data_IF_679767962003
#
_entry.id   IF_679767962003
#
_cell.length_a   1.000
_cell.length_b   1.000
_cell.length_c   1.000
_cell.angle_alpha   90.00
_cell.angle_beta   90.00
_cell.angle_gamma   90.00
#
_symmetry.space_group_name_H-M   'P 1'
#
loop_
_entity.id
_entity.type
_entity.pdbx_description
1 polymer ?
#
# COMPACT_ATOMS: atom_id res chain seq x y z
N UNK A 1 29.90 63.07 -2.16
CA UNK A 1 29.69 62.28 -3.60
C UNK A 1 29.88 60.65 -2.25
N UNK A 2 28.99 60.00 -1.91
CA UNK A 2 28.85 59.11 -1.08
C UNK A 2 29.31 57.74 -1.79
N UNK A 3 30.44 56.86 -1.70
CA UNK A 3 30.39 55.91 -1.46
C UNK A 3 30.21 54.73 -0.31
N UNK A 4 28.40 54.60 -0.72
CA UNK A 4 27.99 53.49 0.18
C UNK A 4 27.89 51.98 -0.63
N UNK A 5 28.51 51.26 -0.95
CA UNK A 5 28.64 50.19 -1.68
C UNK A 5 27.57 48.82 -0.59
N UNK A 6 26.45 48.57 -1.68
CA UNK A 6 25.28 47.81 -1.51
C UNK A 6 25.51 46.65 -1.60
N UNK A 7 26.21 45.84 -0.70
CA UNK A 7 26.46 44.47 -0.51
C UNK A 7 24.74 43.67 -0.77
N UNK A 8 24.60 43.27 -1.83
CA UNK A 8 22.88 42.64 -2.08
C UNK A 8 23.11 41.22 -1.92
N UNK A 9 22.25 40.77 -0.85
CA UNK A 9 22.44 39.29 -0.66
C UNK A 9 21.83 38.51 -1.64
N UNK A 10 22.28 37.95 -2.59
CA UNK A 10 21.83 36.86 -3.31
C UNK A 10 21.16 35.63 -3.04
N UNK A 11 20.11 35.30 -1.62
CA UNK A 11 19.76 34.37 -1.61
C UNK A 11 19.30 33.95 -2.98
N UNK A 12 19.88 32.93 -3.35
CA UNK A 12 18.86 31.76 -4.29
C UNK A 12 18.17 30.70 -2.98
N UNK A 13 17.06 31.15 -2.95
CA UNK A 13 16.06 30.27 -2.92
C UNK A 13 15.80 29.39 -3.58
N UNK A 14 16.78 28.10 -3.52
CA UNK A 14 16.33 26.88 -3.97
C UNK A 14 14.75 25.80 -4.04
N UNK A 15 13.76 27.25 -4.51
CA UNK A 15 12.33 26.06 -4.15
C UNK A 15 12.42 24.71 -4.71
N UNK A 16 12.58 23.70 -3.83
CA UNK A 16 12.69 22.44 -4.34
C UNK A 16 11.70 21.67 -4.60
N UNK A 17 11.14 21.21 -5.92
CA UNK A 17 10.31 21.03 -6.64
C UNK A 17 9.48 19.97 -5.86
N UNK A 18 8.66 19.76 -5.11
CA UNK A 18 7.62 19.15 -4.01
C UNK A 18 7.17 17.86 -4.89
N UNK A 19 6.98 18.42 -6.67
CA UNK A 19 5.93 17.67 -7.76
C UNK A 19 6.35 16.42 -7.88
N UNK A 20 7.40 15.75 -7.45
CA UNK A 20 8.27 14.15 -7.92
C UNK A 20 7.94 13.40 -7.02
N UNK A 21 7.08 13.18 -6.17
CA UNK A 21 7.23 11.94 -4.65
C UNK A 21 5.70 11.44 -5.47
N UNK A 22 4.93 12.44 -5.73
CA UNK A 22 3.39 11.61 -5.79
C UNK A 22 3.35 10.64 -7.19
N UNK A 23 4.01 11.22 -8.39
CA UNK A 23 4.23 10.32 -8.96
C UNK A 23 4.53 8.88 -8.70
N UNK A 24 5.51 8.92 -7.99
CA UNK A 24 6.34 7.63 -8.14
C UNK A 24 5.44 6.60 -6.80
N UNK A 25 4.79 7.36 -5.91
CA UNK A 25 4.04 6.89 -4.97
C UNK A 25 2.68 6.39 -5.40
N UNK A 26 1.89 6.81 -6.42
CA UNK A 26 1.09 6.41 -6.84
C UNK A 26 0.62 5.22 -7.92
N UNK A 27 2.03 4.47 -8.35
CA UNK A 27 2.42 3.71 -8.88
C UNK A 27 2.12 2.21 -8.37
N UNK A 28 1.85 2.42 -7.04
CA UNK A 28 1.25 1.09 -6.53
C UNK A 28 -0.54 1.25 -6.49
N UNK A 29 -0.77 2.25 -7.45
CA UNK A 29 -2.39 1.97 -7.91
C UNK A 29 -2.63 1.35 -8.70
N UNK A 30 -4.05 0.16 -8.40
CA UNK A 30 -4.45 -0.30 -9.16
C UNK A 30 -4.90 -1.45 -8.72
N UNK A 31 -5.62 -2.57 -9.39
CA UNK A 31 -5.56 -3.97 -9.01
C UNK A 31 -5.21 -5.21 -9.27
N UNK A 32 -4.48 -5.73 -8.29
CA UNK A 32 -3.57 -6.93 -7.62
C UNK A 32 -4.40 -8.10 -7.66
N UNK A 33 -4.50 -8.87 -8.40
CA UNK A 33 -4.18 -10.50 -8.65
C UNK A 33 -3.58 -11.09 -7.25
N UNK A 34 -4.20 -11.60 -6.28
CA UNK A 34 -3.03 -12.91 -5.09
C UNK A 34 -2.73 -13.45 -5.42
N UNK A 35 -1.99 -14.02 -4.87
CA UNK A 35 -0.93 -15.25 -5.25
C UNK A 35 -1.81 -16.37 -4.81
N UNK A 36 -1.71 -17.76 -6.09
CA UNK A 36 -2.59 -18.88 -5.99
C UNK A 36 -4.32 -18.29 -6.81
N UNK A 37 -4.03 -16.75 -7.70
CA UNK A 37 -5.37 -16.33 -8.39
C UNK A 37 -6.77 -16.58 -7.17
N UNK A 38 -6.31 -16.32 -6.04
CA UNK A 38 -7.57 -16.41 -4.78
C UNK A 38 -7.90 -15.50 -4.74
N UNK A 39 -7.95 -13.62 -4.56
CA UNK A 39 -8.80 -13.13 -4.78
C UNK A 39 -8.27 -11.93 -5.84
N UNK A 40 -8.87 -10.62 -5.96
CA UNK A 40 -8.25 -9.75 -6.60
C UNK A 40 -8.73 -8.14 -5.53
N UNK A 41 -7.55 -7.45 -5.10
CA UNK A 41 -7.70 -6.63 -4.55
C UNK A 41 -7.36 -5.25 -5.25
N UNK A 42 -8.32 -4.26 -5.09
CA UNK A 42 -8.18 -2.75 -6.02
C UNK A 42 -7.13 -2.50 -4.94
N UNK A 43 -6.34 -1.25 -5.12
CA UNK A 43 -5.10 -0.10 -4.28
C UNK A 43 -5.41 1.16 -4.57
N UNK A 44 -6.47 1.75 -3.63
CA UNK A 44 -6.58 3.21 -3.64
C UNK A 44 -5.81 3.72 -2.71
N UNK A 45 -6.07 5.55 -2.82
CA UNK A 45 -5.53 6.04 -1.92
C UNK A 45 -6.56 7.09 -1.07
N UNK A 46 -5.79 7.61 0.06
CA UNK A 46 -6.76 8.79 0.71
C UNK A 46 -5.82 9.54 1.10
N UNK A 47 -5.18 10.88 0.58
CA UNK A 47 -3.66 11.59 0.93
C UNK A 47 -2.74 11.02 0.68
N UNK A 48 -2.24 10.33 2.04
CA UNK A 48 -0.37 9.69 1.15
C UNK A 48 -1.08 8.41 2.06
N UNK A 49 -2.09 8.03 2.70
CA UNK A 49 -2.40 6.61 3.23
C UNK A 49 -2.80 5.64 1.97
N UNK A 50 -2.40 4.75 1.61
CA UNK A 50 -3.10 3.30 0.99
C UNK A 50 -3.89 2.10 1.31
N UNK A 51 -4.55 2.24 0.80
CA UNK A 51 -5.61 0.99 1.31
C UNK A 51 -6.54 0.08 0.66
N UNK A 52 -6.36 -0.85 0.46
CA UNK A 52 -6.72 -2.06 -0.42
C UNK A 52 -8.38 -2.65 -0.24
N UNK A 53 -9.28 -2.81 -1.07
CA UNK A 53 -10.39 -3.42 -1.37
C UNK A 53 -10.53 -5.04 -2.00
N UNK A 54 -11.08 -5.78 -1.19
CA UNK A 54 -11.62 -7.09 -2.15
C UNK A 54 -12.64 -6.97 -3.17
N UNK A 55 -12.20 -6.77 -4.26
CA UNK A 55 -13.10 -6.90 -5.50
C UNK A 55 -13.81 -8.05 -5.91
N UNK A 56 -12.61 -9.27 -6.16
CA UNK A 56 -13.19 -10.14 -6.33
C UNK A 56 -12.67 -11.25 -5.27
N UNK A 57 -13.38 -12.54 -5.73
CA UNK A 57 -12.32 -14.07 -4.81
C UNK A 57 -12.67 -15.03 -5.97
N UNK A 58 -12.24 -15.93 -5.44
CA UNK A 58 -12.06 -17.23 -6.51
C UNK A 58 -13.83 -18.14 -6.22
N UNK A 59 -13.94 -17.60 -4.87
CA UNK A 59 -15.22 -18.48 -3.90
C UNK A 59 -16.38 -17.27 -3.93
N UNK A 60 -16.89 -17.68 -4.99
CA UNK A 60 -18.12 -16.74 -5.43
C UNK A 60 -19.14 -16.66 -4.36
N UNK A 61 -19.22 -15.67 -3.26
CA UNK A 61 -20.12 -15.45 -2.20
C UNK A 61 -19.32 -15.61 -1.06
N UNK A 62 -17.90 -16.04 -0.92
CA UNK A 62 -17.39 -15.75 0.44
C UNK A 62 -17.78 -15.21 1.66
N UNK A 63 -18.05 -15.64 2.43
CA UNK A 63 -18.28 -15.21 3.94
C UNK A 63 -17.10 -14.86 4.69
N UNK A 64 -17.00 -14.02 5.42
CA UNK A 64 -15.78 -13.97 6.54
C UNK A 64 -15.51 -14.86 7.49
N UNK A 65 -15.55 -15.84 7.45
CA UNK A 65 -16.19 -17.09 8.30
C UNK A 65 -15.43 -17.09 9.58
N UNK A 66 -14.10 -16.78 9.58
CA UNK A 66 -12.79 -16.53 10.51
C UNK A 66 -12.48 -15.49 11.05
N UNK A 67 -13.37 -14.45 10.83
CA UNK A 67 -13.29 -12.88 11.15
C UNK A 67 -13.66 -13.06 13.14
N UNK A 68 -12.21 -12.25 13.56
CA UNK A 68 -12.45 -12.27 15.08
C UNK A 68 -13.74 -11.80 15.71
N UNK A 69 -14.54 -10.99 15.58
CA UNK A 69 -15.49 -10.17 15.32
C UNK A 69 -17.03 -11.28 14.72
N UNK A 70 -17.62 -11.71 15.66
CA UNK A 70 -18.53 -12.72 15.67
C UNK A 70 -19.96 -12.04 14.09
N UNK A 71 -20.15 -11.02 14.54
CA UNK A 71 -21.18 -9.92 13.74
C UNK A 71 -19.93 -9.60 12.40
N UNK A 72 -19.46 -10.30 12.02
CA UNK A 72 -18.52 -10.18 10.63
C UNK A 72 -18.57 -11.36 9.95
N UNK A 73 -18.42 -12.64 10.85
CA UNK A 73 -18.63 -13.83 10.01
C UNK A 73 -19.50 -14.02 8.93
N UNK A 74 -20.85 -13.38 8.98
CA UNK A 74 -22.13 -13.69 7.96
C UNK A 74 -21.77 -12.56 6.88
N UNK A 75 -20.92 -11.91 7.21
CA UNK A 75 -20.89 -10.35 5.86
C UNK A 75 -19.63 -11.34 4.54
N UNK A 76 -20.10 -10.58 3.87
CA UNK A 76 -19.51 -10.96 2.51
C UNK A 76 -18.34 -11.09 3.06
N UNK A 77 -17.07 -11.30 2.44
CA UNK A 77 -15.39 -10.66 1.69
C UNK A 77 -15.27 -9.71 0.96
N UNK A 78 -16.23 -10.17 -0.02
CA UNK A 78 -16.05 -8.74 -1.14
C UNK A 78 -16.45 -8.07 -1.12
N UNK A 79 -15.94 -6.81 -1.03
CA UNK A 79 -16.52 -5.36 -0.63
C UNK A 79 -15.85 -5.00 0.52
N UNK A 80 -15.27 -5.96 1.44
CA UNK A 80 -14.00 -5.60 2.75
C UNK A 80 -12.83 -4.75 2.36
N UNK A 81 -12.24 -3.71 2.69
CA UNK A 81 -11.22 -3.67 3.02
C UNK A 81 -10.32 -4.37 4.11
N UNK A 82 -9.52 -4.79 2.91
CA UNK A 82 -7.99 -5.52 4.11
C UNK A 82 -6.53 -5.35 3.59
N UNK A 83 -6.37 -4.19 3.33
CA UNK A 83 -5.13 -3.54 3.44
C UNK A 83 -5.43 -2.28 3.77
N UNK A 84 -4.75 -1.54 4.72
CA UNK A 84 -4.39 -0.64 5.59
C UNK A 84 -3.40 -0.05 5.89
N UNK A 85 -3.22 1.45 5.98
CA UNK A 85 -2.34 2.18 6.82
C UNK A 85 -0.80 1.99 5.48
N UNK A 86 -0.74 1.86 4.47
CA UNK A 86 0.28 1.67 4.13
C UNK A 86 0.80 2.91 3.42
N UNK A 87 2.12 3.80 3.62
CA UNK A 87 3.09 4.75 3.51
C UNK A 87 3.85 4.48 2.56
N UNK A 88 4.22 5.46 1.57
CA UNK A 88 5.36 5.26 0.83
C UNK A 88 6.84 5.47 1.34
N UNK A 89 7.70 5.16 1.22
CA UNK A 89 8.82 4.97 2.15
C UNK A 89 10.23 5.31 1.11
N UNK A 90 9.89 5.68 -0.07
CA UNK A 90 10.72 5.71 -1.56
C UNK A 90 10.97 4.12 -1.58
N UNK A 91 11.84 4.22 -2.85
CA UNK A 91 12.64 3.20 -3.40
C UNK A 91 11.34 1.78 -4.16
N UNK A 92 10.17 2.60 -4.25
CA UNK A 92 9.07 1.30 -4.53
C UNK A 92 9.13 0.84 -3.61
N UNK A 93 9.03 1.60 -2.75
CA UNK A 93 8.46 0.66 -0.94
C UNK A 93 7.56 1.18 -0.63
N UNK A 94 6.48 0.67 0.41
CA UNK A 94 5.53 1.25 1.42
C UNK A 94 5.57 0.52 2.25
N UNK A 95 5.41 0.58 3.38
CA UNK A 95 5.49 0.41 4.93
C UNK A 95 4.65 0.25 6.11
N UNK A 96 4.71 0.43 7.41
CA UNK A 96 3.41 0.33 8.02
C UNK A 96 1.85 -0.10 8.38
N UNK A 97 1.78 -0.58 6.90
CA UNK A 97 0.66 -1.17 6.63
C UNK A 97 0.66 -2.34 6.98
N UNK A 98 -1.38 -2.82 7.26
CA UNK A 98 -1.47 -4.13 7.56
C UNK A 98 -2.42 -4.82 6.68
N UNK A 99 -2.30 -6.33 6.86
CA UNK A 99 -3.26 -6.87 6.11
C UNK A 99 -4.26 -7.79 6.75
N UNK A 100 -5.54 -7.90 6.61
CA UNK A 100 -6.41 -8.70 6.91
C UNK A 100 -6.43 -10.27 5.84
N UNK A 101 -6.15 -11.16 7.24
CA UNK A 101 -6.03 -12.66 5.71
C UNK A 101 -7.32 -13.35 6.31
N UNK A 102 -8.41 -13.19 5.49
CA UNK A 102 -9.51 -13.72 5.98
C UNK A 102 -9.50 -15.17 6.01
N UNK A 103 -8.68 -16.31 5.38
CA UNK A 103 -8.08 -17.75 5.54
C UNK A 103 -8.13 -18.08 6.64
N UNK A 104 -7.49 -17.32 7.62
CA UNK A 104 -7.41 -17.64 9.12
C UNK A 104 -7.91 -16.50 10.38
N UNK A 105 -8.20 -15.36 10.30
CA UNK A 105 -9.16 -14.43 10.64
C UNK A 105 -8.06 -13.41 11.48
N UNK A 106 -6.90 -13.58 10.87
CA UNK A 106 -5.15 -12.85 11.17
C UNK A 106 -5.57 -11.17 10.98
N UNK A 107 -4.45 -10.42 11.39
CA UNK A 107 -4.16 -9.21 10.90
C UNK A 107 -2.88 -9.56 10.69
N UNK A 108 -1.27 -8.84 10.12
CA UNK A 108 0.00 -9.12 10.13
C UNK A 108 0.41 -7.61 9.64
N UNK A 109 1.23 -7.07 9.67
CA UNK A 109 2.27 -6.03 9.40
C UNK A 109 2.80 -6.60 8.62
N UNK A 110 2.72 -5.71 7.17
CA UNK A 110 2.88 -5.14 5.85
C UNK A 110 3.71 -4.60 5.75
N UNK A 111 4.98 -5.10 4.71
CA UNK A 111 5.79 -4.13 3.26
C UNK A 111 5.28 -4.65 2.36
N UNK A 112 5.21 -3.54 0.91
CA UNK A 112 4.83 -3.91 -0.16
C UNK A 112 6.26 -3.28 -1.01
N UNK A 113 6.82 -4.02 -1.72
CA UNK A 113 7.70 -3.93 -2.97
C UNK A 113 7.42 -3.87 -4.27
N UNK A 114 6.90 -2.57 -5.10
CA UNK A 114 6.73 -2.81 -6.32
C UNK A 114 7.96 -3.04 -7.10
N UNK A 115 7.84 -4.39 -8.41
CA UNK A 115 8.77 -4.70 -9.06
C UNK A 115 8.67 -3.59 -10.60
N UNK A 116 9.36 -4.06 -11.16
CA UNK A 116 9.93 -2.95 -12.27
C UNK A 116 8.63 -3.73 -13.66
N UNK A 117 8.01 -4.94 -13.41
CA UNK A 117 6.75 -5.11 -14.46
C UNK A 117 5.44 -5.08 -13.83
N UNK A 118 5.49 -3.99 -12.93
CA UNK A 118 3.59 -3.47 -12.23
C UNK A 118 3.61 -4.67 -10.63
N UNK A 119 4.28 -5.86 -10.66
CA UNK A 119 3.69 -6.85 -9.74
C UNK A 119 4.44 -6.78 -8.36
N UNK A 120 3.40 -6.87 -7.45
CA UNK A 120 4.00 -6.84 -5.79
C UNK A 120 4.33 -7.74 -5.17
N UNK A 121 5.44 -7.89 -4.40
CA UNK A 121 6.09 -8.34 -3.45
C UNK A 121 5.17 -7.93 -2.20
N UNK A 122 4.29 -9.15 -1.56
CA UNK A 122 4.09 -8.34 -0.30
C UNK A 122 4.46 -9.20 1.03
N UNK A 123 5.15 -8.55 1.68
CA UNK A 123 5.86 -9.13 2.77
C UNK A 123 4.91 -9.16 4.26
N UNK A 124 4.24 -10.47 4.56
CA UNK A 124 3.94 -9.80 5.82
C UNK A 124 4.90 -10.33 7.09
N UNK A 125 4.50 -9.95 8.55
CA UNK A 125 5.43 -10.54 9.76
C UNK A 125 4.57 -9.88 10.50
N UNK A 126 5.18 -10.84 11.75
CA UNK A 126 4.64 -10.93 13.38
C UNK A 126 6.02 -9.66 14.00
N UNK A 127 6.00 -8.82 14.58
CA UNK A 127 6.84 -7.70 15.13
C UNK A 127 7.89 -7.63 14.13
N UNK A 128 9.12 -8.05 14.19
CA UNK A 128 10.25 -7.50 12.82
C UNK A 128 10.13 -7.86 11.40
N UNK A 129 10.04 -7.81 10.29
CA UNK A 129 9.81 -7.82 9.03
C UNK A 129 10.92 -9.12 8.80
N UNK A 130 12.03 -9.27 9.62
CA UNK A 130 12.79 -10.58 9.28
C UNK A 130 12.27 -11.95 9.38
N UNK A 131 11.43 -12.02 10.45
CA UNK A 131 10.74 -13.25 10.50
C UNK A 131 9.11 -13.02 9.86
N UNK A 132 9.28 -13.39 8.39
CA UNK A 132 7.76 -13.11 7.66
C UNK A 132 8.20 -14.21 6.52
N UNK A 133 6.71 -13.68 6.07
CA UNK A 133 6.55 -14.64 4.33
C UNK A 133 6.52 -13.82 3.42
N UNK A 134 7.16 -13.74 2.10
CA UNK A 134 6.18 -13.13 0.82
C UNK A 134 5.24 -13.88 -0.04
N UNK A 135 4.35 -13.02 -0.52
CA UNK A 135 3.65 -13.62 -1.50
C UNK A 135 3.93 -12.72 -2.51
N UNK A 136 3.92 -13.06 -3.83
CA UNK A 136 3.86 -12.43 -4.95
C UNK A 136 2.12 -11.93 -5.81
N UNK A 137 1.87 -11.09 -5.90
CA UNK A 137 0.41 -10.33 -6.40
C UNK A 137 1.07 -9.67 -7.79
N UNK A 138 -0.28 -10.22 -8.99
CA UNK A 138 0.11 -9.84 -10.21
C UNK A 138 -0.65 -9.02 -10.29
N UNK A 139 -0.21 -7.83 -11.43
CA UNK A 139 -1.12 -6.85 -11.76
C UNK A 139 -1.97 -6.85 -12.85
N UNK A 140 -2.90 -6.92 -12.16
CA UNK A 140 -4.44 -7.08 -13.36
C UNK A 140 -3.85 -5.48 -14.30
N UNK A 141 -4.44 -5.71 -15.87
CA UNK A 141 -4.16 -5.24 -16.69
C UNK A 141 -5.14 -4.76 -17.22
#
# INVERSE_FOLDING_TARGET
>A
MNKLILMMCLLFATIGNAMGQTGEADRLLGTYMTEGNKGKVTIEKSGDVYFGKLVWSVTKGAVDKNNPVKSERTKKLVGKTILTGFKYAGKNVWEDGKIYDPENGKTYSCKITLKANGDITVRGFIGISLLGRNTTWTRVK
#
